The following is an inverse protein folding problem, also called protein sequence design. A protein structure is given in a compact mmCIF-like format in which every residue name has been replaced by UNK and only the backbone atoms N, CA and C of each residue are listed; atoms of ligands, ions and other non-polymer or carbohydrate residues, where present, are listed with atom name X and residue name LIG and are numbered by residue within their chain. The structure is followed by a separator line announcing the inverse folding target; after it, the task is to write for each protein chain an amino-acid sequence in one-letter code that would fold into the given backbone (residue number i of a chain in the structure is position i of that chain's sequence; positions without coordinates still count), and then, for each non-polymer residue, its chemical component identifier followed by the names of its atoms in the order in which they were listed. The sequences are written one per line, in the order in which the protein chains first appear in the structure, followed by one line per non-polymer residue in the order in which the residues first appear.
data_IF_493694167056
#
_entry.id   IF_493694167056
#
_cell.length_a   1.000
_cell.length_b   1.000
_cell.length_c   1.000
_cell.angle_alpha   90.00
_cell.angle_beta   90.00
_cell.angle_gamma   90.00
#
_symmetry.space_group_name_H-M   'P 1'
#
loop_
_entity.id
_entity.type
_entity.pdbx_description
1 polymer ?
#
# COMPACT_ATOMS: atom_id res chain seq x y z
N UNK A 1 -20.72 -42.08 -13.82
CA UNK A 1 -21.15 -40.44 -13.89
C UNK A 1 -20.39 -39.96 -12.68
N UNK A 2 -19.30 -40.72 -12.18
CA UNK A 2 -18.79 -40.36 -10.85
C UNK A 2 -17.37 -39.34 -10.74
N UNK A 3 -16.89 -39.82 -12.37
CA UNK A 3 -15.88 -38.31 -12.35
C UNK A 3 -15.74 -36.84 -12.70
N UNK A 4 -16.81 -37.23 -13.43
CA UNK A 4 -17.59 -35.70 -13.98
C UNK A 4 -17.39 -34.78 -12.56
N UNK A 5 -17.61 -35.02 -11.13
CA UNK A 5 -17.99 -34.56 -9.89
C UNK A 5 -16.70 -33.51 -9.63
N UNK A 6 -15.15 -34.12 -10.10
CA UNK A 6 -14.28 -34.18 -9.06
C UNK A 6 -13.56 -32.95 -9.96
N UNK A 7 -13.50 -33.02 -11.42
CA UNK A 7 -13.39 -31.98 -12.39
C UNK A 7 -13.87 -30.97 -11.88
N UNK A 8 -15.32 -30.59 -11.28
CA UNK A 8 -15.41 -29.24 -11.11
C UNK A 8 -15.10 -28.65 -9.87
N UNK A 9 -14.90 -29.64 -8.73
CA UNK A 9 -14.00 -28.90 -7.82
C UNK A 9 -12.67 -28.49 -7.54
N UNK A 10 -11.50 -28.83 -8.43
CA UNK A 10 -10.98 -28.63 -9.04
C UNK A 10 -10.34 -27.16 -9.24
N UNK A 11 -11.36 -26.96 -10.29
CA UNK A 11 -11.65 -25.23 -11.32
C UNK A 11 -12.09 -24.21 -10.51
N UNK A 12 -12.85 -25.10 -9.11
CA UNK A 12 -13.23 -23.87 -7.89
C UNK A 12 -11.84 -23.47 -7.00
N UNK A 13 -10.89 -24.26 -6.80
CA UNK A 13 -9.73 -24.21 -5.93
C UNK A 13 -8.90 -23.19 -6.84
N UNK A 14 -8.57 -22.49 -8.01
CA UNK A 14 -8.06 -21.77 -8.74
C UNK A 14 -8.29 -19.90 -8.65
N UNK A 15 -9.76 -19.84 -8.09
CA UNK A 15 -9.96 -18.52 -7.70
C UNK A 15 -9.65 -17.41 -6.61
N UNK A 16 -8.85 -18.49 -5.52
CA UNK A 16 -8.57 -17.73 -4.68
C UNK A 16 -7.68 -16.91 -3.92
N UNK A 17 -6.71 -17.04 -5.18
CA UNK A 17 -5.33 -16.27 -5.35
C UNK A 17 -4.73 -14.62 -5.49
N UNK A 18 -5.95 -13.79 -5.68
CA UNK A 18 -5.82 -12.44 -5.63
C UNK A 18 -6.67 -11.33 -4.76
N UNK A 19 -6.89 -11.94 -3.33
CA UNK A 19 -7.12 -10.79 -2.26
C UNK A 19 -5.41 -10.04 -2.73
N UNK A 20 -5.58 -8.54 -3.39
CA UNK A 20 -4.49 -8.00 -3.18
C UNK A 20 -4.46 -7.17 -1.79
N UNK A 21 -3.65 -7.27 -1.03
CA UNK A 21 -3.27 -6.64 -0.01
C UNK A 21 -3.10 -5.12 -0.22
N UNK A 22 -3.97 -4.65 -0.01
CA UNK A 22 -3.57 -2.88 -0.27
C UNK A 22 -2.91 -2.13 0.58
N UNK A 23 -1.89 -3.02 1.19
CA UNK A 23 -1.26 -2.74 2.35
C UNK A 23 0.46 -1.88 1.07
N UNK A 24 0.58 -1.17 2.37
CA UNK A 24 2.07 -0.89 1.53
C UNK A 24 3.49 -1.88 2.24
N UNK A 25 3.69 -1.94 1.24
CA UNK A 25 5.01 -3.30 1.36
C UNK A 25 6.60 -2.68 1.21
N UNK A 26 7.58 -3.32 1.92
CA UNK A 26 9.07 -3.06 1.86
C UNK A 26 9.52 -4.04 1.31
N UNK A 27 10.44 -3.82 -0.28
CA UNK A 27 11.20 -4.81 -1.08
C UNK A 27 12.04 -5.53 -0.14
N UNK A 28 12.54 -6.63 -0.06
CA UNK A 28 13.70 -7.13 0.67
C UNK A 28 14.44 -7.05 0.08
N UNK A 29 15.75 -7.50 0.59
CA UNK A 29 17.50 -7.43 -0.02
C UNK A 29 17.36 -8.40 -1.33
N UNK A 30 16.85 -9.71 -1.03
CA UNK A 30 16.77 -10.47 -2.09
C UNK A 30 16.36 -9.74 -3.41
N UNK A 31 14.93 -9.44 -3.31
CA UNK A 31 14.03 -8.87 -4.43
C UNK A 31 14.78 -7.93 -4.93
N UNK A 32 15.42 -6.78 -4.33
CA UNK A 32 16.55 -5.50 -5.03
C UNK A 32 17.21 -6.44 -5.30
N UNK A 33 18.13 -7.19 -5.19
CA UNK A 33 19.21 -8.28 -5.35
C UNK A 33 19.36 -8.72 -6.71
N UNK A 34 17.58 -9.05 -6.84
CA UNK A 34 17.12 -9.53 -8.56
C UNK A 34 17.37 -8.65 -9.54
N UNK A 35 19.10 -7.95 -9.99
CA UNK A 35 19.15 -8.04 -11.13
C UNK A 35 19.12 -9.18 -12.18
N UNK A 36 18.49 -8.73 -12.87
CA UNK A 36 18.02 -9.07 -15.01
C UNK A 36 16.96 -9.89 -14.93
N UNK A 37 15.85 -10.48 -14.39
CA UNK A 37 14.93 -11.10 -15.56
C UNK A 37 13.49 -11.15 -14.70
N UNK A 38 13.40 -9.58 -14.21
CA UNK A 38 11.73 -9.72 -14.22
C UNK A 38 11.07 -10.01 -15.82
N UNK A 39 9.75 -10.90 -14.95
CA UNK A 39 8.84 -10.97 -16.51
C UNK A 39 8.59 -9.97 -17.18
N UNK A 40 7.52 -10.02 -17.87
CA UNK A 40 6.99 -8.77 -18.69
C UNK A 40 4.94 -8.86 -18.30
N UNK A 41 5.34 -9.68 -16.89
CA UNK A 41 3.86 -9.61 -16.72
C UNK A 41 3.09 -8.63 -16.09
N UNK A 42 2.29 -7.43 -16.36
CA UNK A 42 1.82 -6.66 -16.04
C UNK A 42 0.65 -6.93 -14.61
N UNK A 43 1.30 -6.50 -13.55
CA UNK A 43 0.93 -6.01 -12.18
C UNK A 43 1.37 -4.92 -11.58
N UNK A 44 0.29 -3.83 -11.92
CA UNK A 44 1.07 -2.49 -11.53
C UNK A 44 1.42 -2.11 -10.08
N UNK A 45 2.15 -1.20 -9.78
CA UNK A 45 2.13 -1.10 -8.35
C UNK A 45 2.83 0.33 -8.55
N UNK A 46 2.83 1.16 -7.15
CA UNK A 46 3.32 2.33 -7.09
C UNK A 46 4.33 2.47 -6.29
N UNK A 47 5.33 2.82 -6.63
CA UNK A 47 6.35 3.24 -5.96
C UNK A 47 6.53 4.47 -5.42
N UNK A 48 6.86 4.39 -4.34
CA UNK A 48 6.72 5.10 -3.16
C UNK A 48 8.50 5.81 -2.81
N UNK A 49 8.59 6.90 -3.48
CA UNK A 49 10.21 7.75 -3.21
C UNK A 49 9.90 8.94 -2.06
N UNK A 50 11.13 9.62 -1.71
CA UNK A 50 11.19 10.79 -0.73
C UNK A 50 11.37 11.60 -1.69
N UNK A 51 10.63 12.34 -1.77
CA UNK A 51 10.56 14.09 -2.09
C UNK A 51 12.00 14.79 -1.31
N UNK A 52 11.52 16.25 -1.72
CA UNK A 52 12.69 17.31 -1.21
C UNK A 52 12.44 17.65 0.32
N UNK A 53 11.13 17.82 0.20
CA UNK A 53 10.46 17.90 1.91
C UNK A 53 10.20 16.86 2.42
N UNK A 54 10.12 17.11 3.98
CA UNK A 54 9.62 16.44 4.69
C UNK A 54 8.29 15.62 4.28
N UNK A 55 7.84 14.42 4.57
CA UNK A 55 7.05 13.91 4.49
C UNK A 55 6.74 14.01 2.76
N UNK A 56 7.08 14.63 1.77
CA UNK A 56 6.98 14.55 0.16
C UNK A 56 7.25 13.25 -0.35
N UNK A 57 6.08 13.14 -1.15
CA UNK A 57 6.39 11.71 -1.66
C UNK A 57 5.86 11.74 -2.89
N UNK A 58 7.14 11.30 -3.64
CA UNK A 58 7.52 11.31 -5.37
C UNK A 58 6.50 9.42 -5.19
N UNK A 59 5.45 9.50 -6.54
CA UNK A 59 4.44 8.05 -6.72
C UNK A 59 5.04 8.09 -8.19
N UNK A 60 5.52 6.70 -8.13
CA UNK A 60 5.66 6.50 -9.48
C UNK A 60 5.36 4.94 -10.11
N UNK A 61 4.54 5.02 -11.32
CA UNK A 61 4.04 3.99 -11.64
C UNK A 61 4.77 2.70 -12.68
N UNK A 62 5.14 1.55 -11.66
CA UNK A 62 5.40 0.66 -11.91
C UNK A 62 4.76 -0.27 -12.82
N UNK A 63 5.15 -1.08 -13.38
CA UNK A 63 4.65 -2.12 -14.15
C UNK A 63 4.60 -3.36 -13.47
N UNK A 64 5.32 -3.92 -12.26
CA UNK A 64 5.29 -5.08 -11.30
C UNK A 64 6.05 -4.66 -10.24
N UNK A 65 5.94 -5.41 -9.64
CA UNK A 65 6.51 -5.68 -8.41
C UNK A 65 8.18 -5.72 -8.35
N UNK A 66 8.68 -6.63 -9.47
CA UNK A 66 9.96 -6.81 -9.79
C UNK A 66 10.56 -5.75 -10.42
N UNK A 67 10.21 -4.76 -10.98
CA UNK A 67 10.43 -3.83 -11.63
C UNK A 67 10.43 -2.90 -11.14
N UNK A 68 10.20 -2.50 -9.93
CA UNK A 68 9.76 -1.70 -8.92
C UNK A 68 10.85 -1.74 -7.95
N UNK A 69 11.15 -3.21 -7.24
CA UNK A 69 12.07 -3.46 -6.16
C UNK A 69 13.41 -3.25 -6.99
N UNK A 70 13.31 -3.30 -8.19
CA UNK A 70 15.10 -3.11 -8.81
C UNK A 70 15.83 -1.64 -8.84
N UNK A 71 14.32 -0.67 -8.56
CA UNK A 71 14.72 0.74 -8.55
C UNK A 71 14.98 1.58 -6.87
N UNK A 72 16.06 1.66 -7.28
CA UNK A 72 17.02 1.68 -5.66
C UNK A 72 16.45 3.23 -4.94
N UNK A 73 15.65 4.50 -5.62
CA UNK A 73 14.92 5.53 -5.42
C UNK A 73 13.54 4.54 -5.00
N UNK A 74 13.17 3.89 -4.86
CA UNK A 74 11.74 3.64 -4.53
C UNK A 74 12.18 2.96 -2.82
N UNK A 75 11.70 3.88 -2.07
CA UNK A 75 11.66 3.19 -0.45
C UNK A 75 11.11 2.06 0.32
N UNK A 76 9.84 2.21 -0.24
CA UNK A 76 8.54 1.03 -0.68
C UNK A 76 7.61 1.02 -1.64
N UNK A 77 6.43 0.23 -1.48
CA UNK A 77 5.61 0.20 -2.82
C UNK A 77 4.03 -0.24 -2.02
N UNK A 78 3.32 0.55 -3.00
CA UNK A 78 1.70 0.25 -2.84
C UNK A 78 1.19 -0.52 -3.98
N UNK A 79 0.56 -1.97 -3.54
CA UNK A 79 0.07 -2.58 -4.78
C UNK A 79 -0.86 -2.14 -5.36
N UNK A 80 -1.16 -2.12 -6.49
CA UNK A 80 -2.23 -1.29 -7.42
C UNK A 80 -1.33 0.02 -8.52
N UNK A 81 -2.04 0.69 -9.07
CA UNK A 81 -1.54 1.76 -9.85
C UNK A 81 -1.65 3.03 -8.96
N UNK A 82 -0.84 4.32 -8.99
CA UNK A 82 -0.66 5.31 -8.16
C UNK A 82 -2.08 6.14 -7.97
N UNK A 83 -2.46 6.24 -9.23
CA UNK A 83 -4.00 7.15 -9.39
C UNK A 83 -5.07 6.19 -8.67
N UNK A 84 -4.63 5.09 -7.89
CA UNK A 84 -5.76 5.03 -6.43
C UNK A 84 -5.55 5.46 -5.29
N UNK A 85 -4.34 6.50 -5.38
CA UNK A 85 -3.76 6.70 -3.81
C UNK A 85 -4.57 8.09 -3.85
N UNK A 86 -5.36 8.72 -3.34
CA UNK A 86 -6.03 9.76 -3.20
C UNK A 86 -5.08 10.94 -3.12
N UNK A 87 -5.80 12.02 -3.87
CA UNK A 87 -4.52 13.06 -4.28
C UNK A 87 -4.46 14.02 -3.04
N UNK A 88 -2.89 14.03 -2.60
CA UNK A 88 -2.34 14.75 -1.96
C UNK A 88 -2.47 14.08 -0.50
N UNK A 89 -2.40 12.89 -0.58
CA UNK A 89 -2.66 11.98 0.36
C UNK A 89 -1.15 11.28 0.52
N UNK A 90 -0.16 10.73 1.43
CA UNK A 90 0.48 9.65 1.42
C UNK A 90 0.68 8.88 1.92
N UNK A 91 1.43 7.79 1.28
CA UNK A 91 0.88 6.35 1.92
C UNK A 91 1.53 6.23 2.79
N UNK A 92 0.86 5.10 4.12
CA UNK A 92 1.77 4.52 4.82
C UNK A 92 3.07 4.13 5.12
N UNK A 93 4.19 4.63 6.02
CA UNK A 93 5.74 3.83 5.37
C UNK A 93 5.15 2.38 6.57
N UNK A 94 5.41 1.06 5.75
CA UNK A 94 5.00 -0.37 6.23
C UNK A 94 5.57 -0.47 8.06
N UNK A 95 6.74 0.75 8.20
CA UNK A 95 7.45 0.07 9.66
C UNK A 95 6.46 1.06 10.61
N UNK A 96 5.34 1.82 10.02
CA UNK A 96 4.53 2.62 10.96
C UNK A 96 3.12 1.36 11.67
N UNK A 97 3.07 -0.31 11.18
CA UNK A 97 2.13 -1.04 11.15
C UNK A 97 2.37 -1.80 12.37
N UNK A 98 1.54 -1.89 13.68
CA UNK A 98 1.58 -2.50 14.76
C UNK A 98 2.57 -1.63 15.84
N UNK A 99 3.15 -0.30 15.55
CA UNK A 99 3.33 -0.04 15.86
C UNK A 99 2.49 0.75 17.63
N UNK A 100 3.14 0.18 18.67
CA UNK A 100 2.59 0.52 19.99
C UNK A 100 2.60 1.58 20.75
N UNK A 101 4.03 2.25 20.15
CA UNK A 101 4.45 3.38 20.86
C UNK A 101 4.74 4.63 19.77
N UNK A 102 3.89 5.52 19.86
CA UNK A 102 4.20 6.96 18.93
C UNK A 102 4.16 7.93 19.60
N UNK A 103 4.64 8.62 19.24
CA UNK A 103 5.53 10.35 19.62
C UNK A 103 3.59 10.54 20.02
N UNK A 104 3.67 12.00 21.15
CA UNK A 104 2.02 12.56 21.43
C UNK A 104 2.40 13.98 20.86
N UNK A 105 3.00 14.55 20.36
CA UNK A 105 3.25 15.14 19.22
C UNK A 105 1.63 15.65 18.50
N UNK A 106 1.24 16.89 18.59
CA UNK A 106 -0.13 17.10 18.13
C UNK A 106 -0.06 17.58 16.63
N UNK A 107 0.52 16.62 15.66
CA UNK A 107 0.01 17.16 14.03
C UNK A 107 -0.86 16.31 13.31
N UNK A 108 -1.98 16.71 13.67
CA UNK A 108 -3.02 16.11 12.97
C UNK A 108 -3.10 15.60 11.58
N UNK A 109 -3.66 14.09 11.29
CA UNK A 109 -3.70 13.99 10.22
C UNK A 109 -5.20 13.13 10.08
N UNK A 110 -5.59 13.15 8.41
CA UNK A 110 -6.79 12.23 8.01
C UNK A 110 -6.14 11.19 7.76
N UNK A 111 -6.68 10.12 8.41
CA UNK A 111 -6.40 8.52 8.02
C UNK A 111 -7.39 8.10 7.35
N UNK A 112 -7.11 7.71 5.98
CA UNK A 112 -8.10 6.76 4.85
C UNK A 112 -7.57 5.18 5.42
N UNK A 113 -8.98 4.72 4.84
CA UNK A 113 -9.01 3.05 5.51
C UNK A 113 -8.54 2.35 3.46
N UNK A 114 -8.17 1.10 3.91
CA UNK A 114 -8.02 0.42 2.60
C UNK A 114 -8.91 -0.13 1.55
N UNK A 115 -10.14 -0.11 2.75
CA UNK A 115 -11.32 -0.55 1.83
C UNK A 115 -11.83 1.08 1.10
N UNK A 116 -11.62 1.78 1.19
CA UNK A 116 -11.74 3.32 0.87
C UNK A 116 -12.76 3.33 1.18
N UNK A 117 -13.72 3.12 2.74
CA UNK A 117 -14.55 3.43 2.78
C UNK A 117 -14.48 3.90 4.46
N UNK A 118 -14.61 5.66 4.31
CA UNK A 118 -14.52 6.47 5.69
C UNK A 118 -12.74 6.65 5.96
N UNK A 119 -13.13 7.77 6.59
CA UNK A 119 -11.59 8.77 7.35
C UNK A 119 -11.65 8.83 8.69
N UNK A 120 -10.56 9.05 9.39
CA UNK A 120 -10.23 9.28 10.82
C UNK A 120 -9.93 10.14 11.28
N UNK A 121 -9.83 11.29 12.14
CA UNK A 121 -8.77 12.05 12.32
C UNK A 121 -7.82 11.65 13.43
N UNK A 122 -6.59 11.55 13.10
CA UNK A 122 -5.64 10.85 14.16
C UNK A 122 -4.76 12.29 14.57
N UNK A 123 -4.20 11.56 16.16
CA UNK A 123 -3.13 12.57 16.57
C UNK A 123 -1.94 13.33 15.58
N UNK A 124 -1.88 12.20 14.89
CA UNK A 124 -0.46 11.99 13.89
C UNK A 124 -0.28 10.82 12.96
N UNK A 125 0.73 10.88 12.43
CA UNK A 125 0.78 10.32 10.88
C UNK A 125 1.55 8.84 11.78
N UNK A 126 2.13 8.77 13.12
CA UNK A 126 2.40 7.35 13.37
C UNK A 126 1.17 6.82 13.94
N UNK A 127 0.24 7.28 14.63
CA UNK A 127 -1.27 6.88 15.18
C UNK A 127 -1.92 6.34 14.82
N UNK A 128 -1.73 7.01 12.95
CA UNK A 128 -2.90 6.78 11.79
C UNK A 128 -2.54 5.89 11.18
N UNK A 129 -1.63 5.54 10.95
CA UNK A 129 -0.12 4.47 10.28
C UNK A 129 0.05 2.98 11.13
N UNK A 130 -0.19 3.16 12.48
CA UNK A 130 -0.05 2.16 13.35
C UNK A 130 -1.29 1.48 13.45
N UNK A 131 -2.28 2.05 12.66
CA UNK A 131 -3.64 1.03 12.57
C UNK A 131 -3.53 0.40 11.12
N UNK A 132 -4.07 -0.96 11.45
CA UNK A 132 -4.03 -2.04 10.55
C UNK A 132 -4.78 -1.71 9.30
N UNK A 133 -6.03 -0.94 9.29
CA UNK A 133 -6.71 -0.66 8.75
C UNK A 133 -6.45 0.99 7.31
N UNK A 134 -5.55 1.51 8.30
CA UNK A 134 -5.48 2.69 7.54
C UNK A 134 -4.08 2.77 6.67
N UNK A 135 -4.63 3.02 5.33
CA UNK A 135 -3.09 2.85 4.24
C UNK A 135 -2.48 4.30 3.53
N UNK A 136 -3.39 5.15 3.83
CA UNK A 136 -2.87 6.38 3.58
C UNK A 136 -3.23 7.28 4.53
N UNK A 137 -2.54 8.49 4.81
CA UNK A 137 -3.15 9.53 5.20
C UNK A 137 -3.06 11.24 4.79
N UNK A 138 -3.34 12.08 4.86
CA UNK A 138 -3.16 13.69 4.64
C UNK A 138 -3.25 14.04 5.71
N UNK A 139 -2.41 15.46 5.36
CA UNK A 139 -1.94 16.67 6.81
C UNK A 139 -3.83 17.23 7.17
N UNK A 140 -3.27 17.72 8.58
CA UNK A 140 -4.73 18.57 8.99
C UNK A 140 -6.19 17.61 9.37
N UNK A 141 -7.03 17.76 9.71
CA UNK A 141 -8.13 16.87 9.99
C UNK A 141 -8.89 16.64 8.90
N UNK A 142 -9.33 15.49 9.62
CA UNK A 142 -10.69 14.95 8.51
C UNK A 142 -11.60 15.93 7.90
N UNK A 143 -11.97 16.39 6.58
CA UNK A 143 -13.22 17.17 6.30
C UNK A 143 -14.65 16.07 7.21
N UNK A 144 -15.27 17.33 7.93
CA UNK A 144 -16.74 16.80 8.78
C UNK A 144 -17.39 16.33 7.39
N UNK A 145 -17.83 15.47 7.63
CA UNK A 145 -19.18 14.45 6.76
C UNK A 145 -20.11 15.54 6.86
N UNK A 146 -20.45 16.51 5.56
CA UNK A 146 -21.84 17.01 5.44
C UNK A 146 -22.41 16.05 4.90
N UNK A 147 -22.99 15.15 5.40
CA UNK A 147 -24.23 14.29 4.66
C UNK A 147 -25.40 15.17 4.09
#
# INVERSE_FOLDING_TARGET
MQKILILFFILLAQSFAFYQDNQPYRCTEQQRAKNFRCTREAHPVCGIQQGSQPYEQIKVDQSNVCMACSELANIFLFIGPCNRIPSGAQVCDPDYKGLKNCPTNKQQVCGYRSNGIGWHTFLNECKACSKSDVVFFKQGKCPVNTF
#
